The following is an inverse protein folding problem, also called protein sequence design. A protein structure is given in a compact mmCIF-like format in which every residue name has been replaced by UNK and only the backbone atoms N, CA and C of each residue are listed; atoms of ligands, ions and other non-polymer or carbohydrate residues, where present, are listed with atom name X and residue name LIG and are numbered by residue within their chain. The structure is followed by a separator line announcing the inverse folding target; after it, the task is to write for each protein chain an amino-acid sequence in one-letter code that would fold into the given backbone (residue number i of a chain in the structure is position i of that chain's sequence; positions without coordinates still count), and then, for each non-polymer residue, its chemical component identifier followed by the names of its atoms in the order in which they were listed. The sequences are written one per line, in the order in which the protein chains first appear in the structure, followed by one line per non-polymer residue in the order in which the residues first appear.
data_IF_626749193116
#
_entry.id   IF_626749193116
#
_cell.length_a   1.000
_cell.length_b   1.000
_cell.length_c   1.000
_cell.angle_alpha   90.00
_cell.angle_beta   90.00
_cell.angle_gamma   90.00
#
_symmetry.space_group_name_H-M   'P 1'
#
loop_
_entity.id
_entity.type
_entity.pdbx_description
1 polymer ?
#
# COMPACT_ATOMS: atom_id res chain seq x y z
N UNK A 1 4.28 30.15 23.71
CA UNK A 1 3.04 29.83 23.18
C UNK A 1 3.22 28.66 23.00
N UNK A 2 1.94 27.96 23.60
CA UNK A 2 1.51 26.39 23.15
C UNK A 2 1.07 26.17 22.09
N UNK A 3 2.17 25.11 21.48
CA UNK A 3 1.93 24.60 19.98
C UNK A 3 0.89 23.64 20.14
N UNK A 4 -0.94 24.22 19.85
CA UNK A 4 -1.96 23.22 19.90
C UNK A 4 -1.14 22.11 18.41
N UNK A 5 -0.98 20.86 18.90
CA UNK A 5 -0.65 19.80 18.48
C UNK A 5 -1.69 19.60 17.52
N UNK A 6 -1.68 19.57 16.08
CA UNK A 6 -3.00 19.21 15.35
C UNK A 6 -3.39 17.97 15.28
N UNK A 7 -4.76 17.37 15.34
CA UNK A 7 -5.46 16.74 15.81
C UNK A 7 -5.77 15.77 14.65
N UNK A 8 -5.08 16.16 13.67
CA UNK A 8 -5.85 15.20 12.29
C UNK A 8 -4.78 14.32 11.87
N UNK A 9 -5.11 13.07 11.91
CA UNK A 9 -4.90 11.75 10.94
C UNK A 9 -5.27 11.70 9.60
N UNK A 10 -4.86 12.18 8.37
CA UNK A 10 -4.62 12.08 7.13
C UNK A 10 -4.74 10.40 6.78
N UNK A 11 -5.88 9.84 5.77
CA UNK A 11 -5.44 8.36 5.79
C UNK A 11 -5.76 8.46 3.81
N UNK A 12 -4.25 8.41 3.36
CA UNK A 12 -4.67 8.00 1.81
C UNK A 12 -4.74 6.77 1.70
N UNK A 13 -6.85 6.72 1.27
CA UNK A 13 -6.86 5.01 0.88
C UNK A 13 -8.14 5.32 -0.35
N UNK A 14 -8.31 4.18 -1.24
CA UNK A 14 -9.65 4.29 -1.81
C UNK A 14 -10.94 4.68 -0.89
N UNK A 15 -12.01 4.95 -1.80
CA UNK A 15 -13.08 5.69 -1.33
C UNK A 15 -13.86 4.58 -0.28
N UNK A 16 -14.22 5.06 1.10
CA UNK A 16 -14.71 4.07 2.28
C UNK A 16 -15.58 3.01 2.03
N UNK A 17 -16.36 3.24 0.90
CA UNK A 17 -17.19 2.51 0.26
C UNK A 17 -16.74 1.26 0.09
N UNK A 18 -15.60 0.74 -0.50
CA UNK A 18 -14.92 -0.11 -0.77
C UNK A 18 -14.27 -0.88 0.01
N UNK A 19 -14.12 -0.33 1.26
CA UNK A 19 -13.33 -1.13 2.34
C UNK A 19 -14.71 -1.67 3.24
N UNK A 20 -13.90 -3.43 3.95
CA UNK A 20 -14.79 -4.29 4.41
C UNK A 20 -14.52 -3.73 6.22
N UNK A 21 -15.67 -3.11 6.77
CA UNK A 21 -15.75 -2.90 8.08
C UNK A 21 -15.04 -3.57 8.88
N UNK A 22 -15.27 -5.32 8.84
CA UNK A 22 -14.97 -6.11 9.32
C UNK A 22 -13.28 -6.74 9.53
N UNK A 23 -12.31 -6.13 8.47
CA UNK A 23 -11.79 -6.68 8.09
C UNK A 23 -10.22 -5.75 7.84
N UNK A 24 -10.67 -4.69 7.36
CA UNK A 24 -10.03 -3.22 7.16
C UNK A 24 -9.51 -2.77 7.94
N UNK A 25 -7.74 -2.79 7.61
CA UNK A 25 -7.37 -2.41 9.16
C UNK A 25 -7.29 -0.56 8.80
N UNK A 26 -7.21 -0.38 8.06
CA UNK A 26 -7.53 1.32 7.82
C UNK A 26 -8.87 1.61 8.59
N UNK A 27 -10.07 0.60 8.71
CA UNK A 27 -11.61 1.42 9.66
C UNK A 27 -10.80 1.31 11.15
N UNK A 28 -9.94 -0.04 11.47
CA UNK A 28 -9.67 -0.15 12.73
C UNK A 28 -8.48 0.79 13.36
N UNK A 29 -7.63 1.51 12.29
CA UNK A 29 -6.86 2.38 12.60
C UNK A 29 -7.43 3.52 12.56
N UNK A 30 -8.71 4.33 11.82
CA UNK A 30 -9.26 5.50 11.78
C UNK A 30 -10.15 5.46 13.04
N UNK A 31 -11.01 4.01 13.42
CA UNK A 31 -11.49 4.40 15.30
C UNK A 31 -10.92 4.21 16.09
N UNK A 32 -9.64 3.90 15.94
CA UNK A 32 -8.70 4.22 17.22
C UNK A 32 -8.24 5.20 17.32
N UNK A 33 -7.85 6.00 16.21
CA UNK A 33 -7.60 7.09 16.41
C UNK A 33 -8.43 8.37 16.71
N UNK A 34 -10.03 8.24 16.18
CA UNK A 34 -10.96 9.12 16.88
C UNK A 34 -10.98 8.55 18.23
N UNK A 35 -10.74 7.34 19.17
CA UNK A 35 -11.04 7.28 20.27
C UNK A 35 -9.83 8.44 21.27
N UNK A 36 -8.44 8.30 20.47
CA UNK A 36 -7.44 9.05 20.68
C UNK A 36 -7.85 10.65 20.56
N UNK A 37 -9.31 10.66 20.36
CA UNK A 37 -9.73 12.31 20.12
C UNK A 37 -8.73 13.11 18.61
N UNK A 38 -8.41 12.00 17.85
CA UNK A 38 -8.09 12.60 16.43
C UNK A 38 -9.30 12.90 15.14
N UNK A 39 -9.45 13.84 14.76
CA UNK A 39 -10.09 13.91 13.66
C UNK A 39 -9.33 13.31 12.38
N UNK A 40 -10.29 12.37 11.34
CA UNK A 40 -10.10 11.70 10.46
C UNK A 40 -10.33 12.80 9.23
N UNK A 41 -9.08 12.83 8.44
CA UNK A 41 -9.30 13.05 6.89
C UNK A 41 -9.07 12.00 6.04
N UNK A 42 -9.99 11.44 5.35
CA UNK A 42 -10.05 10.97 4.34
C UNK A 42 -9.75 11.51 2.68
N UNK A 43 -8.68 10.92 1.78
CA UNK A 43 -8.45 11.63 0.47
C UNK A 43 -8.34 10.19 -0.55
N UNK A 44 -8.53 9.89 -1.61
CA UNK A 44 -8.05 9.40 -2.40
C UNK A 44 -6.74 10.07 -2.99
N UNK A 45 -5.23 8.78 -3.33
CA UNK A 45 -3.94 9.24 -3.71
C UNK A 45 -4.14 10.22 -4.76
N UNK A 46 -5.44 10.25 -5.85
CA UNK A 46 -5.26 10.98 -7.00
C UNK A 46 -5.69 12.43 -7.12
N UNK A 47 -6.33 12.86 -5.69
CA UNK A 47 -6.90 13.75 -5.32
C UNK A 47 -5.66 14.76 -4.28
N UNK A 48 -4.44 14.30 -4.31
CA UNK A 48 -3.29 15.32 -4.12
C UNK A 48 -2.74 16.13 -5.30
N UNK A 49 -2.13 17.09 -4.61
CA UNK A 49 -1.33 18.00 -5.44
C UNK A 49 -0.31 18.58 -5.08
N UNK A 50 0.52 19.32 -5.60
CA UNK A 50 1.59 20.01 -4.90
C UNK A 50 1.31 21.56 -5.33
N UNK A 51 0.65 22.55 -4.83
CA UNK A 51 0.53 23.96 -5.30
C UNK A 51 0.90 24.97 -4.44
N UNK A 52 1.94 25.82 -4.91
CA UNK A 52 2.74 26.51 -4.30
C UNK A 52 3.51 26.61 -2.90
N UNK A 53 4.12 25.27 -3.51
CA UNK A 53 5.30 24.10 -2.01
C UNK A 53 4.22 23.41 -1.12
N UNK A 54 2.91 23.65 -1.31
CA UNK A 54 2.41 22.60 -0.17
C UNK A 54 1.60 21.81 -0.75
N UNK A 55 1.50 20.59 -0.30
CA UNK A 55 1.05 19.57 0.06
C UNK A 55 -0.49 19.48 0.07
N UNK A 56 -1.18 19.51 -0.83
CA UNK A 56 -3.14 19.87 -0.90
C UNK A 56 -3.39 18.06 -1.15
N UNK A 57 -4.75 18.01 -0.50
CA UNK A 57 -5.60 17.09 -0.80
C UNK A 57 -6.90 17.69 -0.93
N UNK A 58 -7.54 17.40 -1.68
CA UNK A 58 -8.86 17.24 -1.50
C UNK A 58 -9.66 16.14 -0.89
N UNK A 59 -10.44 16.06 -0.42
CA UNK A 59 -10.96 14.93 0.72
C UNK A 59 -12.08 15.60 1.82
N UNK A 60 -12.27 14.61 2.80
CA UNK A 60 -13.03 14.98 3.10
C UNK A 60 -13.05 14.94 5.06
N UNK A 61 -13.67 15.17 5.98
CA UNK A 61 -13.74 14.60 7.22
C UNK A 61 -14.42 13.78 7.71
N UNK A 62 -14.42 12.64 8.29
CA UNK A 62 -14.84 11.25 8.71
C UNK A 62 -14.81 10.77 9.59
N UNK A 63 -16.00 10.34 10.48
CA UNK A 63 -16.17 9.45 11.10
C UNK A 63 -16.34 7.75 10.98
N UNK A 64 -15.54 7.15 11.33
CA UNK A 64 -15.68 5.71 11.30
C UNK A 64 -16.27 4.81 12.58
N UNK A 65 -17.04 3.87 12.25
CA UNK A 65 -17.28 3.01 13.87
C UNK A 65 -17.56 1.60 13.41
N UNK A 66 -17.46 0.44 13.77
CA UNK A 66 -17.51 -0.75 13.95
C UNK A 66 -18.61 -1.51 13.00
N UNK A 67 -19.54 -0.79 12.97
CA UNK A 67 -20.86 -1.45 12.22
C UNK A 67 -21.03 -1.84 11.19
N UNK A 68 -21.76 -2.93 10.78
CA UNK A 68 -21.70 -3.26 9.44
C UNK A 68 -22.15 -2.48 8.00
N UNK A 69 -23.63 -1.87 8.87
CA UNK A 69 -24.21 -0.90 7.91
C UNK A 69 -23.89 0.52 8.43
N UNK A 70 -23.53 1.37 7.34
CA UNK A 70 -23.60 2.60 8.16
C UNK A 70 -22.09 2.85 8.45
N UNK A 71 -21.12 2.47 8.71
CA UNK A 71 -19.59 1.70 9.22
C UNK A 71 -19.28 3.99 9.25
N UNK A 72 -19.45 4.10 8.01
CA UNK A 72 -18.80 5.77 8.19
C UNK A 72 -19.92 7.26 8.09
N UNK A 73 -19.67 7.91 8.51
CA UNK A 73 -19.92 9.06 7.94
C UNK A 73 -19.51 10.38 7.76
N UNK A 74 -19.41 10.97 6.78
CA UNK A 74 -18.54 12.52 5.53
C UNK A 74 -19.00 13.47 6.45
N UNK A 75 -18.40 14.66 6.85
CA UNK A 75 -18.57 15.37 8.08
C UNK A 75 -19.12 16.47 7.23
N UNK A 76 -17.76 16.81 6.46
CA UNK A 76 -17.51 18.29 5.28
C UNK A 76 -16.26 17.82 4.09
N UNK A 77 -16.99 18.45 3.30
CA UNK A 77 -15.49 18.29 2.51
C UNK A 77 -14.37 19.18 2.44
N UNK A 78 -13.82 19.36 1.95
CA UNK A 78 -12.75 20.18 1.69
C UNK A 78 -11.08 19.84 0.88
N UNK A 79 -10.19 21.30 1.04
CA UNK A 79 -9.04 20.92 0.39
C UNK A 79 -8.40 21.27 2.00
N UNK A 80 -7.48 19.86 2.07
CA UNK A 80 -6.60 20.31 3.17
C UNK A 80 -4.99 20.05 2.80
N UNK A 81 -4.34 21.34 3.59
CA UNK A 81 -2.76 21.51 3.49
C UNK A 81 -2.52 19.85 4.30
N UNK A 82 -2.02 19.18 4.20
CA UNK A 82 -1.10 17.60 4.07
C UNK A 82 -0.15 17.77 5.34
N UNK A 83 0.13 19.43 5.57
CA UNK A 83 1.22 19.50 6.82
C UNK A 83 0.75 20.02 7.81
N UNK A 84 -0.55 20.42 8.26
CA UNK A 84 -1.36 20.64 9.67
C UNK A 84 -1.67 19.44 9.58
N UNK A 85 -1.41 17.82 9.06
CA UNK A 85 -2.22 16.07 9.73
C UNK A 85 -0.63 16.45 10.80
N UNK A 86 -1.01 15.79 11.60
CA UNK A 86 -0.07 14.73 12.69
C UNK A 86 0.17 13.70 12.17
N UNK A 87 -0.05 12.88 11.82
CA UNK A 87 -0.36 11.46 10.56
C UNK A 87 -0.66 11.48 9.40
N UNK A 88 -0.19 11.09 8.62
CA UNK A 88 -0.69 10.57 6.99
C UNK A 88 -0.64 9.12 6.94
N UNK A 89 -1.44 8.50 7.20
CA UNK A 89 -1.76 6.54 6.57
C UNK A 89 -1.52 6.71 5.55
N UNK A 90 0.22 5.95 4.72
CA UNK A 90 -0.52 5.61 3.35
C UNK A 90 -1.22 3.72 3.45
N UNK A 91 -2.37 4.16 3.35
CA UNK A 91 -3.44 2.96 3.34
C UNK A 91 -4.15 2.21 1.14
N UNK A 92 -3.86 3.27 0.60
CA UNK A 92 -4.13 2.95 -0.94
C UNK A 92 -3.83 1.80 -1.14
N UNK A 93 -4.65 0.90 -1.74
CA UNK A 93 -4.54 -0.45 -2.20
C UNK A 93 -3.56 -0.40 -3.55
N UNK A 94 -2.83 -1.60 -4.19
CA UNK A 94 -2.52 -1.98 -5.28
C UNK A 94 -3.10 -2.32 -6.28
N UNK A 95 -2.33 -1.54 -7.71
CA UNK A 95 -1.05 -2.22 -7.88
C UNK A 95 0.11 -0.99 -7.27
N UNK A 96 0.80 -1.85 -7.39
CA UNK A 96 2.07 -0.70 -6.88
C UNK A 96 2.95 -0.40 -8.06
N UNK A 97 2.74 0.61 -9.16
CA UNK A 97 2.97 1.16 -10.19
C UNK A 97 3.39 2.90 -10.08
N UNK A 98 3.32 3.68 -11.06
CA UNK A 98 4.03 4.63 -11.26
C UNK A 98 3.25 5.47 -10.40
N UNK A 99 2.09 5.26 -10.78
CA UNK A 99 0.71 6.22 -9.81
C UNK A 99 1.08 6.23 -8.35
N UNK A 100 1.10 4.73 -8.06
CA UNK A 100 1.24 4.85 -6.74
C UNK A 100 2.97 5.15 -6.19
N UNK A 101 3.84 5.32 -6.89
CA UNK A 101 4.84 5.70 -6.60
C UNK A 101 5.18 7.24 -6.66
N UNK A 102 4.55 7.57 -7.58
CA UNK A 102 4.24 9.43 -7.45
C UNK A 102 3.66 9.86 -6.66
N UNK A 103 2.74 9.67 -5.58
CA UNK A 103 2.06 9.95 -4.67
C UNK A 103 3.31 9.67 -3.50
N UNK A 104 3.91 9.01 -3.65
CA UNK A 104 5.05 8.80 -2.44
C UNK A 104 6.49 9.95 -2.52
N UNK A 105 6.39 9.82 -3.87
CA UNK A 105 7.34 11.58 -4.33
C UNK A 105 6.31 12.62 -3.48
N UNK A 106 5.07 12.90 -3.75
CA UNK A 106 4.53 13.91 -3.28
C UNK A 106 4.57 14.09 -1.64
N UNK A 107 4.28 13.05 -0.86
CA UNK A 107 5.10 12.91 0.55
C UNK A 107 5.67 13.28 1.15
N UNK A 108 6.86 12.97 0.21
CA UNK A 108 8.07 12.68 0.61
C UNK A 108 8.54 14.41 0.74
N UNK A 109 7.69 15.58 -0.08
CA UNK A 109 8.24 16.82 0.25
C UNK A 109 7.44 17.27 2.10
N UNK A 110 6.44 16.41 2.64
CA UNK A 110 6.31 17.24 3.85
C UNK A 110 6.64 16.04 5.25
N UNK A 111 7.61 14.97 4.55
CA UNK A 111 7.54 13.87 5.90
C UNK A 111 8.26 14.19 6.81
N UNK A 112 9.02 15.46 6.78
CA UNK A 112 9.48 16.34 8.04
C UNK A 112 8.82 17.47 8.74
N UNK A 113 8.15 17.09 8.06
CA UNK A 113 6.34 18.51 8.91
C UNK A 113 5.71 17.51 9.20
N UNK A 114 5.32 16.05 8.69
CA UNK A 114 4.36 15.12 9.63
C UNK A 114 4.85 13.95 9.46
N UNK A 115 4.06 13.07 10.17
CA UNK A 115 4.83 11.34 10.71
C UNK A 115 3.85 10.66 9.70
N UNK A 116 4.73 10.60 7.96
CA UNK A 116 3.70 9.74 7.22
C UNK A 116 4.41 8.14 7.90
N UNK A 117 3.38 7.16 7.90
CA UNK A 117 3.42 6.13 7.98
C UNK A 117 2.42 5.21 6.29
N UNK A 118 3.40 4.67 5.79
CA UNK A 118 4.66 3.95 5.97
C UNK A 118 5.58 5.17 5.52
N UNK A 119 6.83 5.44 5.61
CA UNK A 119 7.83 6.15 5.26
C UNK A 119 7.71 6.16 3.84
N UNK A 120 7.43 7.44 3.14
CA UNK A 120 7.48 7.00 1.71
C UNK A 120 9.00 6.27 0.47
N UNK A 121 9.82 7.06 1.39
CA UNK A 121 11.05 6.47 0.37
C UNK A 121 11.78 4.98 1.20
N UNK A 122 10.79 4.16 1.71
CA UNK A 122 10.81 2.83 2.33
C UNK A 122 9.98 2.41 1.30
N UNK A 123 8.57 2.55 1.41
CA UNK A 123 7.58 2.54 0.29
C UNK A 123 8.06 1.82 -0.97
N UNK A 124 8.83 2.89 -1.90
CA UNK A 124 9.22 2.77 -3.07
C UNK A 124 10.42 2.06 -3.11
N UNK A 125 11.38 1.52 -1.92
CA UNK A 125 12.48 1.44 -1.91
C UNK A 125 12.36 -0.21 -1.60
N UNK A 126 11.74 -0.72 -0.81
CA UNK A 126 10.82 -1.84 0.03
C UNK A 126 10.02 -2.87 -0.93
N UNK A 127 10.36 -3.35 -2.40
CA UNK A 127 9.90 -4.25 -3.47
C UNK A 127 9.48 -5.76 -2.40
N UNK A 128 7.55 -5.88 -2.64
CA UNK A 128 7.14 -6.99 -1.70
C UNK A 128 7.84 -8.15 -1.45
N UNK A 129 8.43 -8.91 -2.65
CA UNK A 129 8.90 -10.29 -3.23
C UNK A 129 10.54 -9.55 -3.67
N UNK A 130 11.27 -8.93 -4.05
CA UNK A 130 12.71 -8.92 -3.84
C UNK A 130 13.26 -8.48 -2.41
N UNK A 131 12.90 -7.90 -2.07
CA UNK A 131 13.50 -7.27 -0.64
C UNK A 131 13.47 -8.78 0.00
N UNK A 132 12.57 -9.44 -0.22
CA UNK A 132 13.27 -10.76 0.70
C UNK A 132 13.99 -11.50 0.73
N UNK A 133 14.95 -11.24 -1.22
CA UNK A 133 16.29 -11.95 -1.48
C UNK A 133 17.00 -11.88 -0.05
N UNK A 134 17.30 -10.43 0.24
CA UNK A 134 17.96 -10.27 1.55
C UNK A 134 17.94 -10.93 2.92
N UNK A 135 17.20 -11.99 3.13
CA UNK A 135 16.67 -13.03 3.90
C UNK A 135 17.02 -14.46 2.99
N UNK A 136 17.91 -14.69 2.67
CA UNK A 136 17.86 -15.77 1.50
C UNK A 136 17.94 -17.36 2.85
N UNK A 137 18.92 -16.64 3.90
CA UNK A 137 19.00 -17.90 4.87
C UNK A 137 17.69 -18.56 5.96
N UNK A 138 16.61 -17.75 5.50
CA UNK A 138 15.15 -18.04 6.42
C UNK A 138 14.30 -18.42 4.95
N UNK A 139 14.91 -18.29 4.08
CA UNK A 139 13.65 -19.21 2.72
C UNK A 139 13.87 -19.97 2.46
N UNK A 140 12.94 -20.96 1.62
CA UNK A 140 13.13 -21.95 0.98
C UNK A 140 13.67 -22.12 0.05
N UNK A 141 14.42 -22.58 -1.32
CA UNK A 141 15.17 -22.59 -2.39
C UNK A 141 14.47 -21.47 -3.64
N UNK A 142 14.85 -20.59 -3.55
CA UNK A 142 14.28 -19.56 -4.47
C UNK A 142 15.42 -18.63 -5.30
N UNK A 143 14.63 -18.33 -6.73
CA UNK A 143 15.25 -18.02 -7.46
C UNK A 143 14.12 -17.10 -7.69
N UNK A 144 14.88 -16.05 -8.50
CA UNK A 144 14.12 -14.75 -9.28
C UNK A 144 15.16 -14.48 -10.64
N UNK A 145 14.07 -14.54 -11.70
CA UNK A 145 14.31 -14.92 -12.79
C UNK A 145 13.62 -14.26 -13.98
N UNK A 146 14.11 -13.64 -14.99
CA UNK A 146 13.51 -13.66 -16.69
C UNK A 146 14.09 -14.88 -17.60
N UNK A 147 14.59 -16.01 -17.13
CA UNK A 147 15.55 -16.59 -17.92
C UNK A 147 14.61 -18.06 -17.60
N UNK A 148 14.72 -18.20 -18.99
CA UNK A 148 13.44 -19.84 -18.74
C UNK A 148 14.39 -21.02 -18.78
N UNK A 149 15.64 -20.68 -19.02
CA UNK A 149 16.51 -21.88 -18.47
C UNK A 149 16.91 -22.10 -17.33
N UNK A 150 17.21 -20.78 -16.46
CA UNK A 150 17.06 -21.37 -14.64
C UNK A 150 15.83 -21.58 -14.52
N UNK A 151 14.73 -20.99 -14.82
CA UNK A 151 13.54 -21.87 -14.19
C UNK A 151 13.00 -23.23 -14.62
N UNK A 152 13.86 -23.77 -15.63
CA UNK A 152 14.02 -24.98 -16.24
C UNK A 152 14.68 -26.26 -15.13
N UNK A 153 16.14 -25.38 -14.91
CA UNK A 153 17.04 -25.94 -13.94
C UNK A 153 16.89 -26.05 -12.68
N UNK A 154 16.04 -25.23 -12.43
CA UNK A 154 15.46 -24.75 -10.90
C UNK A 154 14.60 -26.41 -11.08
N UNK A 155 13.24 -26.54 -11.86
CA UNK A 155 12.24 -27.27 -11.72
C UNK A 155 12.79 -28.40 -11.44
N UNK A 156 14.23 -28.99 -12.78
CA UNK A 156 14.62 -30.17 -12.90
C UNK A 156 15.42 -30.46 -11.31
N UNK A 157 15.87 -29.86 -10.59
CA UNK A 157 16.07 -30.01 -9.77
C UNK A 157 15.65 -30.02 -7.79
N UNK A 158 14.35 -29.17 -7.91
CA UNK A 158 13.41 -29.71 -7.18
C UNK A 158 11.99 -30.39 -7.55
N UNK A 159 12.23 -30.62 -8.59
CA UNK A 159 10.55 -30.93 -9.33
C UNK A 159 8.91 -30.70 -9.09
N UNK A 160 9.10 -30.07 -7.74
CA UNK A 160 7.78 -29.14 -7.25
C UNK A 160 8.22 -27.77 -7.61
N UNK A 161 7.52 -26.52 -7.51
CA UNK A 161 7.90 -25.25 -7.09
C UNK A 161 6.94 -24.15 -7.29
N UNK A 162 6.43 -23.29 -6.60
CA UNK A 162 5.20 -22.15 -6.69
C UNK A 162 5.98 -21.27 -7.84
N UNK A 163 5.36 -20.64 -8.58
CA UNK A 163 5.96 -19.27 -9.44
C UNK A 163 4.60 -18.32 -9.58
N UNK A 164 5.67 -17.00 -8.66
CA UNK A 164 4.67 -16.00 -8.49
C UNK A 164 5.30 -14.54 -9.28
N UNK A 165 4.45 -13.89 -9.99
CA UNK A 165 4.60 -12.59 -11.09
C UNK A 165 5.12 -11.93 -9.78
N UNK A 166 6.42 -10.75 -10.23
CA UNK A 166 6.86 -9.78 -9.22
C UNK A 166 6.05 -8.97 -8.52
N UNK A 167 5.48 -8.85 -9.44
CA UNK A 167 4.66 -7.23 -9.30
C UNK A 167 3.04 -7.71 -9.11
N UNK A 168 2.50 -8.75 -8.87
CA UNK A 168 1.25 -9.33 -8.56
C UNK A 168 1.07 -9.15 -7.07
N UNK A 169 -0.44 -8.93 -6.40
CA UNK A 169 -0.16 -8.63 -5.02
C UNK A 169 -1.53 -9.98 -4.21
N UNK A 170 -1.59 -9.73 -3.30
CA UNK A 170 -3.16 -10.36 -2.64
C UNK A 170 -3.04 -11.90 -3.29
N UNK A 171 -2.10 -12.60 -3.31
CA UNK A 171 -2.30 -13.94 -3.76
C UNK A 171 -2.63 -14.44 -5.39
N UNK A 172 -2.81 -13.38 -5.83
CA UNK A 172 -3.13 -13.32 -7.26
C UNK A 172 -1.67 -14.12 -7.70
N UNK A 173 -2.20 -15.04 -9.09
CA UNK A 173 -1.34 -15.44 -9.80
C UNK A 173 -0.34 -16.01 -9.57
N UNK A 174 -0.75 -17.28 -8.45
CA UNK A 174 0.90 -17.70 -7.59
C UNK A 174 -0.03 -19.26 -8.37
N UNK A 175 1.18 -20.06 -8.84
CA UNK A 175 0.81 -21.01 -8.87
C UNK A 175 2.05 -22.07 -8.89
N UNK A 176 1.33 -23.61 -8.49
CA UNK A 176 2.18 -24.87 -7.96
C UNK A 176 2.51 -25.20 -9.44
N UNK A 177 3.73 -25.51 -9.45
CA UNK A 177 4.27 -26.48 -10.56
C UNK A 177 4.80 -27.79 -10.15
N UNK A 178 3.89 -29.07 -10.49
CA UNK A 178 4.39 -30.20 -10.18
C UNK A 178 4.54 -31.65 -11.38
N UNK A 179 4.83 -32.48 -11.15
CA UNK A 179 5.06 -33.57 -12.23
C UNK A 179 5.98 -32.97 -13.25
N UNK A 180 4.87 -32.10 -14.44
CA UNK A 180 5.33 -31.58 -15.84
C UNK A 180 5.49 -30.28 -15.93
N UNK A 181 6.55 -29.80 -16.45
CA UNK A 181 6.78 -28.12 -16.62
C UNK A 181 5.93 -27.67 -17.66
N UNK A 182 4.83 -26.60 -17.47
CA UNK A 182 4.05 -26.25 -18.71
C UNK A 182 4.46 -25.19 -18.71
N UNK A 183 5.56 -25.06 -19.78
CA UNK A 183 5.88 -24.04 -21.05
C UNK A 183 5.47 -22.90 -21.05
N UNK A 184 4.15 -23.56 -21.59
CA UNK A 184 3.13 -22.11 -22.33
C UNK A 184 2.90 -21.02 -21.22
N UNK A 185 2.73 -22.09 -19.88
CA UNK A 185 2.17 -20.81 -18.27
C UNK A 185 3.60 -20.62 -17.96
N UNK A 186 5.16 -20.66 -17.85
CA UNK A 186 6.15 -20.40 -17.13
C UNK A 186 6.30 -18.71 -18.69
N UNK A 187 6.32 -19.38 -20.14
CA UNK A 187 6.33 -18.37 -20.96
C UNK A 187 5.39 -17.01 -20.63
N UNK A 188 4.47 -17.21 -20.28
CA UNK A 188 3.05 -16.25 -19.56
C UNK A 188 3.66 -15.32 -18.39
N UNK A 189 4.42 -15.93 -17.48
CA UNK A 189 5.25 -15.01 -16.43
C UNK A 189 6.46 -14.44 -16.76
N UNK A 190 6.79 -15.00 -17.59
CA UNK A 190 8.43 -14.35 -18.11
C UNK A 190 8.30 -12.96 -19.09
N UNK A 191 6.99 -12.76 -19.47
CA UNK A 191 6.34 -11.85 -20.30
C UNK A 191 5.74 -11.09 -19.61
N UNK A 192 5.27 -10.88 -18.32
CA UNK A 192 4.73 -10.23 -17.63
C UNK A 192 5.47 -9.43 -16.60
#
# INVERSE_FOLDING_TARGET
MTYMTSKIVGIQANHPSKLNPKSDTSVFLAVEAQRLNYKIFHYDPKDLSIINDKVLAKGFFIEFNYTNKNFFKIKSRQTLDLSKCKYILIRQDPPFNLEYISTTYILDKIKNKVKVINNPTSVRNVSEKLYSAKFQKFMPATIFTRDLQEVYKFFKKYKEMIIKPIHSFSGNDIHLIKGKLNKTLVESFIKK
#
